data_IF_327192336759
#
_entry.id   IF_327192336759
#
_cell.length_a   1.000
_cell.length_b   1.000
_cell.length_c   1.000
_cell.angle_alpha   90.00
_cell.angle_beta   90.00
_cell.angle_gamma   90.00
#
_symmetry.space_group_name_H-M   'P 1'
#
loop_
_entity.id
_entity.type
_entity.pdbx_description
1 polymer ?
#
# COMPACT_ATOMS: atom_id res chain seq x y z
N UNK A 1 -40.12 -26.11 -67.30
CA UNK A 1 -40.04 -25.83 -65.85
C UNK A 1 -39.59 -26.41 -64.70
N UNK A 2 -38.41 -26.09 -64.36
CA UNK A 2 -37.92 -26.78 -63.15
C UNK A 2 -36.91 -25.69 -62.98
N UNK A 3 -37.32 -24.58 -61.47
CA UNK A 3 -36.57 -23.45 -61.00
C UNK A 3 -35.93 -24.11 -59.90
N UNK A 4 -34.43 -24.00 -59.93
CA UNK A 4 -33.52 -24.02 -59.09
C UNK A 4 -33.47 -23.25 -58.04
N UNK A 5 -33.90 -23.50 -56.64
CA UNK A 5 -33.87 -22.31 -55.64
C UNK A 5 -31.93 -22.53 -55.10
N UNK A 6 -31.14 -21.57 -55.37
CA UNK A 6 -30.17 -21.36 -54.51
C UNK A 6 -30.45 -20.70 -53.65
N UNK A 7 -29.92 -21.61 -52.33
CA UNK A 7 -29.67 -20.43 -51.30
C UNK A 7 -28.66 -20.37 -50.71
N UNK A 8 -28.71 -18.89 -50.79
CA UNK A 8 -27.42 -18.34 -50.26
C UNK A 8 -27.25 -18.06 -48.85
N UNK A 9 -26.72 -19.39 -48.13
CA UNK A 9 -26.13 -19.10 -46.86
C UNK A 9 -25.13 -17.99 -46.85
N UNK A 10 -25.44 -16.76 -46.67
CA UNK A 10 -24.61 -15.64 -46.20
C UNK A 10 -24.23 -16.01 -44.64
N UNK A 11 -22.80 -16.40 -44.14
CA UNK A 11 -22.67 -17.19 -43.42
C UNK A 11 -22.08 -15.46 -42.70
N UNK A 12 -22.86 -14.84 -41.80
CA UNK A 12 -22.33 -13.98 -40.59
C UNK A 12 -20.89 -14.40 -40.14
N UNK A 13 -20.14 -14.79 -40.40
CA UNK A 13 -18.77 -15.23 -39.72
C UNK A 13 -18.60 -13.49 -39.15
N UNK A 14 -19.20 -12.99 -37.95
CA UNK A 14 -18.85 -12.12 -37.15
C UNK A 14 -17.64 -12.39 -36.91
N UNK A 15 -16.40 -11.21 -37.35
CA UNK A 15 -15.19 -11.14 -36.36
C UNK A 15 -15.33 -10.66 -35.48
N UNK A 16 -15.77 -11.42 -34.18
CA UNK A 16 -15.13 -11.20 -32.70
C UNK A 16 -13.79 -10.36 -32.93
N UNK A 17 -13.40 -9.51 -33.46
CA UNK A 17 -11.94 -8.61 -33.63
C UNK A 17 -11.88 -8.75 -32.65
N UNK A 18 -11.00 -9.60 -31.71
CA UNK A 18 -10.58 -10.06 -30.86
C UNK A 18 -9.58 -9.06 -30.48
N UNK A 19 -10.38 -7.56 -30.36
CA UNK A 19 -9.12 -6.28 -29.54
C UNK A 19 -7.88 -6.88 -28.83
N UNK A 20 -7.01 -6.66 -28.93
CA UNK A 20 -5.85 -7.10 -28.10
C UNK A 20 -5.77 -6.44 -26.76
N UNK A 21 -5.15 -6.99 -26.04
CA UNK A 21 -5.33 -6.13 -24.77
C UNK A 21 -5.30 -4.59 -24.52
N UNK A 22 -5.87 -3.66 -24.58
CA UNK A 22 -5.67 -2.22 -24.78
C UNK A 22 -5.02 -1.48 -24.09
N UNK A 23 -4.52 -1.90 -23.08
CA UNK A 23 -3.24 -1.67 -22.06
C UNK A 23 -2.20 -1.39 -22.48
N UNK A 24 -1.91 -3.13 -23.25
CA UNK A 24 -0.41 -3.83 -23.25
C UNK A 24 0.79 -3.17 -23.21
N UNK A 25 0.80 -2.32 -24.31
CA UNK A 25 2.01 -1.38 -24.69
C UNK A 25 2.20 -0.50 -23.52
N UNK A 26 1.22 0.40 -22.86
CA UNK A 26 1.86 1.23 -21.35
C UNK A 26 1.42 0.23 -20.35
N UNK A 27 1.06 -0.71 -19.83
CA UNK A 27 1.84 -1.63 -19.13
C UNK A 27 3.23 -2.18 -19.34
N UNK A 28 3.70 -2.53 -20.24
CA UNK A 28 5.00 -2.95 -20.34
C UNK A 28 5.48 -1.54 -20.28
N UNK A 29 5.46 -0.67 -20.67
CA UNK A 29 6.39 0.48 -21.10
C UNK A 29 6.55 1.06 -19.20
N UNK A 30 5.39 1.05 -18.73
CA UNK A 30 5.18 1.36 -17.39
C UNK A 30 6.28 0.17 -16.26
N UNK A 31 6.15 -0.88 -16.53
CA UNK A 31 7.00 -1.88 -15.89
C UNK A 31 8.41 -1.57 -16.01
N UNK A 32 9.04 -1.27 -17.58
CA UNK A 32 10.22 -0.72 -17.99
C UNK A 32 10.68 0.65 -16.95
N UNK A 33 9.72 1.43 -17.03
CA UNK A 33 10.21 2.73 -15.73
C UNK A 33 10.38 2.14 -14.68
N UNK A 34 10.06 1.22 -13.90
CA UNK A 34 9.66 0.78 -13.09
C UNK A 34 10.99 0.11 -12.43
N UNK A 35 11.27 -1.04 -13.03
CA UNK A 35 12.85 -2.03 -13.36
C UNK A 35 14.02 -0.90 -13.70
N UNK A 36 13.88 0.62 -14.35
CA UNK A 36 14.70 0.99 -14.88
C UNK A 36 15.37 1.96 -13.33
N UNK A 37 14.52 2.29 -12.85
CA UNK A 37 14.38 3.27 -11.02
C UNK A 37 14.59 2.36 -10.02
N UNK A 38 14.67 0.98 -10.27
CA UNK A 38 15.01 -0.05 -9.10
C UNK A 38 16.90 0.71 -8.97
N UNK A 39 16.47 0.49 -7.49
CA UNK A 39 18.31 0.79 -7.03
C UNK A 39 19.35 -0.29 -6.83
N UNK A 40 20.52 -0.17 -7.54
CA UNK A 40 21.46 -1.54 -7.67
C UNK A 40 22.31 -1.40 -6.28
N UNK A 41 22.33 -0.66 -5.84
CA UNK A 41 23.18 -0.39 -4.48
C UNK A 41 24.40 0.53 -4.46
N UNK A 42 24.65 1.24 -6.20
CA UNK A 42 25.76 1.82 -6.08
C UNK A 42 25.84 3.06 -5.93
N UNK A 43 24.33 3.43 -5.67
CA UNK A 43 23.35 4.52 -5.76
C UNK A 43 23.47 5.32 -4.28
N UNK A 44 24.01 4.36 -2.97
CA UNK A 44 24.05 4.42 -1.91
C UNK A 44 22.81 4.03 -1.11
N UNK A 45 22.07 3.34 -1.63
CA UNK A 45 20.81 2.91 -1.42
C UNK A 45 21.10 1.37 -1.10
N UNK A 46 20.21 0.75 -0.09
CA UNK A 46 20.27 -0.63 -0.64
C UNK A 46 19.48 -1.41 -2.22
N UNK A 47 20.28 -2.39 -2.53
CA UNK A 47 19.64 -3.15 -3.98
C UNK A 47 18.09 -3.36 -3.67
N UNK A 48 17.38 -3.19 -4.89
CA UNK A 48 15.99 -3.59 -4.74
C UNK A 48 15.27 -2.42 -4.78
N UNK A 49 15.40 -1.20 -4.25
CA UNK A 49 14.61 -0.47 -3.34
C UNK A 49 13.89 0.87 -4.57
N UNK A 50 12.85 1.54 -4.44
CA UNK A 50 12.90 2.37 -4.84
C UNK A 50 12.48 3.72 -4.33
N UNK A 51 13.00 4.83 -4.74
CA UNK A 51 12.86 6.34 -3.46
C UNK A 51 11.54 6.42 -3.56
N UNK A 52 11.28 7.28 -2.45
CA UNK A 52 10.30 8.13 -2.18
C UNK A 52 10.40 9.48 -1.98
N UNK A 53 9.75 10.23 -2.39
CA UNK A 53 10.02 12.17 -2.02
C UNK A 53 9.14 12.57 -0.72
N UNK A 54 10.16 12.59 0.22
CA UNK A 54 9.58 13.15 1.44
C UNK A 54 9.31 14.56 1.72
N UNK A 55 8.50 14.76 1.39
CA UNK A 55 7.96 16.24 1.78
C UNK A 55 7.50 16.68 2.89
N UNK A 56 7.88 17.67 4.01
CA UNK A 56 7.94 18.39 5.40
C UNK A 56 7.49 20.06 5.37
N UNK A 57 6.09 20.28 5.48
CA UNK A 57 4.98 20.89 6.03
C UNK A 57 5.18 22.08 7.23
N UNK A 58 6.23 21.32 8.00
CA UNK A 58 6.40 21.69 9.25
C UNK A 58 7.55 22.57 9.54
N UNK A 59 7.74 23.55 9.88
CA UNK A 59 8.77 24.08 10.11
C UNK A 59 10.20 23.31 10.92
N UNK A 60 11.62 22.85 10.54
CA UNK A 60 12.33 22.40 11.08
C UNK A 60 12.66 22.15 12.60
N UNK A 61 12.28 23.13 13.23
CA UNK A 61 12.21 23.58 14.70
C UNK A 61 11.17 22.37 15.24
N UNK A 62 9.94 22.25 14.68
CA UNK A 62 8.81 21.64 15.72
C UNK A 62 8.74 20.41 15.04
N UNK A 63 9.41 19.85 13.76
CA UNK A 63 8.96 18.45 12.97
C UNK A 63 10.37 17.69 12.34
N UNK A 64 10.53 16.75 11.45
CA UNK A 64 11.45 16.24 10.45
C UNK A 64 11.35 17.03 9.23
N UNK A 65 12.27 17.09 8.80
CA UNK A 65 12.68 17.64 7.69
C UNK A 65 12.86 19.08 7.24
N UNK A 66 13.21 19.97 6.74
CA UNK A 66 13.29 21.08 6.17
C UNK A 66 11.47 21.85 5.39
N UNK A 67 11.24 22.71 6.24
CA UNK A 67 10.15 23.19 5.35
C UNK A 67 10.22 23.39 4.20
N UNK A 68 9.26 22.75 3.07
CA UNK A 68 8.66 22.48 1.66
C UNK A 68 10.22 21.96 0.88
N UNK A 69 11.30 21.52 1.50
CA UNK A 69 12.55 20.56 0.84
C UNK A 69 11.82 19.22 0.87
N UNK A 70 11.94 18.54 -0.68
CA UNK A 70 12.20 17.25 -0.85
C UNK A 70 13.22 16.77 -0.58
N UNK A 71 13.39 15.58 -0.19
CA UNK A 71 13.96 14.45 0.03
C UNK A 71 13.82 13.21 -0.37
N UNK A 72 14.85 12.63 -0.65
CA UNK A 72 14.80 11.00 -1.50
C UNK A 72 14.76 10.05 0.02
N UNK A 73 13.93 9.50 0.74
CA UNK A 73 13.91 8.41 1.18
C UNK A 73 13.83 7.07 1.27
N UNK A 74 14.86 6.16 0.66
CA UNK A 74 14.00 4.77 0.40
C UNK A 74 13.80 3.89 2.15
N UNK A 75 12.81 3.20 1.56
CA UNK A 75 12.14 2.40 3.54
C UNK A 75 11.95 1.14 3.10
N UNK A 76 11.85 -0.12 3.68
CA UNK A 76 11.20 -1.11 3.40
C UNK A 76 9.76 -1.06 3.02
N UNK A 77 9.23 -0.49 3.84
CA UNK A 77 7.55 0.14 3.35
C UNK A 77 7.42 0.53 1.66
N UNK A 78 8.10 1.21 0.83
CA UNK A 78 8.31 1.68 -0.03
C UNK A 78 8.19 0.18 -1.12
N UNK A 79 9.32 0.21 -0.70
CA UNK A 79 9.98 -1.36 -1.50
C UNK A 79 9.47 -2.17 -1.53
N UNK A 80 8.52 -2.88 -0.45
CA UNK A 80 7.42 -3.96 -0.36
C UNK A 80 6.01 -3.37 -0.59
N UNK A 81 5.87 -2.42 -0.73
CA UNK A 81 4.90 -2.12 -1.23
C UNK A 81 4.70 -1.87 -3.27
N UNK A 82 5.57 -1.59 -3.52
CA UNK A 82 5.61 -1.65 -5.07
C UNK A 82 5.79 -3.38 -5.24
N UNK A 83 7.00 -4.15 -4.92
CA UNK A 83 6.84 -5.47 -4.88
C UNK A 83 6.04 -6.33 -4.53
N UNK A 84 4.91 -6.03 -3.91
CA UNK A 84 3.78 -6.37 -3.53
C UNK A 84 3.05 -6.15 -4.81
N UNK A 85 2.75 -5.03 -5.48
CA UNK A 85 1.66 -4.98 -6.71
C UNK A 85 2.29 -5.48 -7.80
N UNK A 86 3.69 -5.47 -7.71
CA UNK A 86 4.18 -6.02 -9.05
C UNK A 86 3.73 -7.40 -8.73
N UNK A 87 3.97 -8.26 -7.41
CA UNK A 87 3.83 -9.71 -7.71
C UNK A 87 1.91 -9.95 -8.35
N UNK A 88 1.20 -9.18 -7.67
CA UNK A 88 -0.06 -9.11 -8.26
C UNK A 88 -0.25 -8.99 -9.75
N UNK A 89 0.26 -7.96 -10.39
CA UNK A 89 0.19 -8.22 -12.19
C UNK A 89 1.12 -9.04 -12.64
N UNK A 90 2.25 -9.94 -11.84
CA UNK A 90 2.42 -11.02 -12.44
C UNK A 90 1.28 -12.42 -12.51
N UNK A 91 1.27 -12.23 -11.37
CA UNK A 91 0.01 -13.44 -10.38
C UNK A 91 -1.51 -13.13 -12.08
N UNK A 92 -1.63 -12.04 -12.09
CA UNK A 92 -2.62 -11.41 -13.26
C UNK A 92 -2.44 -11.57 -14.08
N UNK A 93 -0.78 -11.75 -14.86
CA UNK A 93 -0.48 -11.89 -16.50
C UNK A 93 1.25 -12.10 -16.30
N UNK A 94 1.27 -13.54 -16.40
CA UNK A 94 2.67 -13.88 -16.04
C UNK A 94 3.90 -13.63 -17.15
N UNK A 95 3.07 -13.07 -18.33
CA UNK A 95 3.90 -12.83 -19.93
C UNK A 95 4.59 -11.38 -19.30
N UNK A 96 5.06 -10.99 -17.97
CA UNK A 96 5.42 -10.05 -17.87
C UNK A 96 6.70 -10.34 -16.78
N UNK A 97 7.73 -11.16 -17.42
CA UNK A 97 8.90 -12.09 -17.02
C UNK A 97 9.87 -11.17 -16.27
N UNK A 98 10.11 -9.67 -16.69
CA UNK A 98 11.24 -8.76 -15.79
C UNK A 98 10.55 -8.63 -14.11
N UNK A 99 9.24 -9.38 -13.91
CA UNK A 99 8.69 -8.76 -12.11
C UNK A 99 9.33 -9.33 -11.34
N UNK A 100 9.91 -11.23 -11.38
CA UNK A 100 10.37 -11.80 -10.90
C UNK A 100 11.61 -11.28 -10.44
N UNK A 101 12.60 -10.85 -11.00
CA UNK A 101 13.73 -10.53 -10.87
C UNK A 101 13.84 -8.87 -9.83
N UNK A 102 12.75 -8.16 -10.15
CA UNK A 102 12.57 -6.51 -9.49
C UNK A 102 12.13 -7.38 -7.98
N UNK A 103 11.50 -8.90 -7.81
CA UNK A 103 10.94 -8.68 -6.47
C UNK A 103 12.22 -9.56 -5.85
N UNK A 104 13.03 -10.12 -6.55
CA UNK A 104 14.14 -11.17 -5.80
C UNK A 104 15.31 -9.67 -5.20
N UNK A 105 15.45 -8.94 -6.26
CA UNK A 105 16.23 -7.98 -6.13
C UNK A 105 15.43 -7.26 -4.79
N UNK A 106 14.56 -6.89 -4.24
CA UNK A 106 13.70 -6.45 -3.35
C UNK A 106 13.95 -7.05 -2.02
N UNK A 107 13.71 -8.61 -2.05
CA UNK A 107 13.93 -9.40 -1.23
C UNK A 107 15.55 -9.37 -1.06
N UNK A 108 16.61 -9.64 -1.65
CA UNK A 108 17.70 -9.32 -1.04
C UNK A 108 17.77 -8.20 -0.51
N UNK A 109 17.52 -6.63 -0.66
CA UNK A 109 17.51 -5.45 -0.06
C UNK A 109 17.10 -5.40 1.10
N UNK A 110 16.47 -6.63 1.96
CA UNK A 110 15.66 -6.60 2.79
C UNK A 110 16.56 -6.91 4.32
N UNK A 111 18.09 -7.19 4.18
CA UNK A 111 18.90 -8.03 5.31
C UNK A 111 19.20 -6.61 5.90
N UNK A 112 18.61 -5.34 5.39
CA UNK A 112 18.90 -4.63 6.59
C UNK A 112 17.77 -3.88 7.26
N UNK A 113 16.97 -4.08 7.15
CA UNK A 113 15.63 -3.79 7.65
C UNK A 113 14.90 -4.43 8.25
N UNK A 114 15.32 -5.59 8.86
CA UNK A 114 15.64 -6.86 9.65
C UNK A 114 16.05 -6.09 10.80
N UNK A 115 14.61 -5.82 12.36
CA UNK A 115 15.02 -6.37 13.49
C UNK A 115 14.77 -7.83 14.31
N UNK A 116 16.05 -8.49 14.26
CA UNK A 116 15.66 -9.83 14.77
C UNK A 116 14.66 -10.40 13.46
N UNK A 117 13.26 -10.80 13.67
CA UNK A 117 12.42 -11.24 12.78
C UNK A 117 10.94 -10.21 12.24
N UNK A 118 11.16 -9.32 12.71
CA UNK A 118 10.68 -8.00 12.73
C UNK A 118 11.05 -7.34 11.21
N UNK A 119 10.28 -6.62 10.61
CA UNK A 119 10.88 -5.41 9.95
C UNK A 119 10.31 -3.82 10.65
N UNK A 120 11.52 -3.22 10.17
CA UNK A 120 11.18 -1.70 10.81
C UNK A 120 11.30 -0.61 9.35
N UNK A 121 10.49 -0.04 9.40
CA UNK A 121 10.89 1.20 8.41
C UNK A 121 12.02 1.78 7.52
N UNK A 122 13.25 2.07 8.49
CA UNK A 122 14.24 2.45 8.54
C UNK A 122 15.46 1.20 8.74
N UNK A 123 16.49 1.00 7.71
CA UNK A 123 17.70 0.60 8.44
C UNK A 123 18.55 0.90 9.79
N UNK A 124 19.23 0.36 9.88
CA UNK A 124 19.84 1.02 11.26
C UNK A 124 21.08 1.61 10.94
N UNK A 125 21.05 2.59 11.75
CA UNK A 125 22.47 3.86 11.70
C UNK A 125 23.10 4.01 12.40
N UNK A 126 24.38 4.61 12.75
CA UNK A 126 25.11 4.89 13.79
C UNK A 126 25.13 6.33 14.63
N UNK A 127 24.45 6.45 15.18
CA UNK A 127 24.52 8.09 15.94
C UNK A 127 25.60 8.11 17.47
N UNK A 128 26.86 8.70 17.17
CA UNK A 128 27.61 8.64 18.03
C UNK A 128 27.43 7.78 18.88
N UNK A 129 27.92 6.96 18.27
CA UNK A 129 27.90 5.18 18.56
C UNK A 129 26.74 4.67 19.50
N UNK A 130 25.57 4.87 19.02
CA UNK A 130 24.03 4.51 19.15
C UNK A 130 23.22 3.86 17.78
N UNK A 131 23.32 2.71 18.24
CA UNK A 131 22.47 1.97 16.72
C UNK A 131 21.45 2.82 16.74
N UNK A 132 20.58 3.74 15.91
CA UNK A 132 19.28 3.62 15.62
C UNK A 132 18.76 3.82 14.56
N UNK A 133 17.55 3.63 14.21
CA UNK A 133 16.53 3.69 13.16
C UNK A 133 15.60 4.72 13.00
N UNK A 134 16.17 5.37 11.99
CA UNK A 134 15.51 7.19 11.95
C UNK A 134 15.99 7.28 10.48
N UNK A 135 14.80 8.17 9.70
CA UNK A 135 15.46 8.74 8.30
C UNK A 135 16.58 8.99 8.27
N UNK A 136 17.29 8.92 6.86
CA UNK A 136 18.32 8.27 6.30
C UNK A 136 19.04 9.87 5.85
N UNK A 137 18.71 10.76 5.19
CA UNK A 137 18.23 11.37 4.35
C UNK A 137 17.73 12.73 4.78
N UNK A 138 16.78 12.30 5.24
CA UNK A 138 15.84 14.05 5.55
C UNK A 138 16.32 14.36 6.65
N UNK A 139 16.79 16.14 7.03
CA UNK A 139 17.39 16.93 7.84
C UNK A 139 16.22 16.49 9.25
N UNK A 140 17.18 16.12 10.61
CA UNK A 140 16.72 15.84 11.66
C UNK A 140 17.55 16.66 12.54
N UNK A 141 16.87 18.10 13.02
CA UNK A 141 17.50 18.20 14.32
C UNK A 141 18.31 17.55 15.34
N UNK A 142 19.29 18.15 15.88
CA UNK A 142 19.58 17.38 17.14
C UNK A 142 18.67 17.04 18.03
N UNK A 143 17.60 17.58 18.72
CA UNK A 143 16.81 17.69 19.43
C UNK A 143 16.00 16.26 19.10
N UNK A 144 15.45 15.67 17.73
CA UNK A 144 14.51 15.09 17.06
C UNK A 144 15.49 13.45 16.61
N UNK A 145 15.95 13.78 16.69
CA UNK A 145 17.48 12.14 16.87
C UNK A 145 16.43 11.38 17.52
N UNK A 146 16.07 11.17 18.99
CA UNK A 146 15.59 10.21 19.89
C UNK A 146 14.21 10.04 19.40
N UNK A 147 13.70 11.31 19.31
CA UNK A 147 11.60 11.20 18.54
C UNK A 147 11.97 10.51 17.29
N UNK A 148 13.31 10.29 16.32
CA UNK A 148 12.77 9.41 14.69
C UNK A 148 13.61 8.05 15.47
N UNK A 149 14.04 8.04 16.64
CA UNK A 149 14.17 6.64 16.83
C UNK A 149 13.06 5.43 16.97
N UNK A 150 12.56 4.79 15.77
CA UNK A 150 10.97 4.20 16.17
C UNK A 150 11.51 2.78 16.21
N UNK A 151 10.31 1.83 16.69
CA UNK A 151 10.49 0.43 16.75
C UNK A 151 10.24 -0.11 15.42
N UNK A 152 10.28 -1.19 15.38
CA UNK A 152 9.11 -2.00 14.30
C UNK A 152 7.64 -1.95 14.33
N UNK A 153 7.22 -2.04 13.09
CA UNK A 153 6.03 -1.66 12.61
C UNK A 153 5.16 -3.10 12.55
N UNK A 154 3.92 -2.46 12.09
CA UNK A 154 2.97 -3.86 12.02
C UNK A 154 2.61 -3.41 10.43
N UNK A 155 2.80 -2.09 9.94
CA UNK A 155 2.30 -1.99 8.26
C UNK A 155 3.65 -2.10 7.71
N UNK A 156 4.89 -2.03 8.16
CA UNK A 156 6.09 -2.46 7.35
C UNK A 156 6.47 -4.01 7.53
N UNK A 157 6.17 -4.60 9.07
CA UNK A 157 6.23 -5.88 8.91
C UNK A 157 5.43 -6.69 7.81
N UNK A 158 3.97 -6.56 7.81
CA UNK A 158 3.14 -7.07 7.32
C UNK A 158 3.57 -7.31 5.80
N UNK A 159 3.43 -5.68 5.47
CA UNK A 159 3.88 -5.89 3.28
C UNK A 159 4.86 -6.45 2.94
N UNK A 160 6.49 -6.31 4.17
CA UNK A 160 7.00 -6.88 3.90
C UNK A 160 7.63 -8.60 3.83
N UNK A 161 6.35 -9.14 4.92
CA UNK A 161 5.99 -10.33 4.44
C UNK A 161 5.36 -10.93 3.86
N UNK A 162 4.53 -10.01 3.38
CA UNK A 162 3.57 -10.14 2.32
C UNK A 162 4.51 -10.41 0.73
N UNK A 163 5.33 -9.94 0.67
CA UNK A 163 6.24 -9.81 -0.15
C UNK A 163 7.34 -10.66 -0.33
N UNK A 164 7.50 -11.43 1.00
CA UNK A 164 7.67 -12.95 0.94
C UNK A 164 7.22 -13.79 0.58
N UNK A 165 5.81 -13.83 1.03
CA UNK A 165 5.10 -14.84 0.65
C UNK A 165 4.60 -15.02 -1.29
N UNK A 166 4.65 -13.90 -1.52
CA UNK A 166 4.49 -13.32 -3.25
C UNK A 166 5.95 -13.85 -3.39
N UNK A 167 6.56 -13.96 -3.26
CA UNK A 167 8.54 -14.11 -3.76
C UNK A 167 8.64 -15.99 -3.35
N UNK A 168 8.13 -16.58 -2.49
CA UNK A 168 8.18 -17.78 -2.13
C UNK A 168 6.82 -18.49 -3.49
N UNK A 169 5.64 -17.86 -3.44
CA UNK A 169 4.73 -18.53 -4.57
C UNK A 169 5.38 -18.32 -5.77
N UNK A 170 6.06 -17.27 -6.57
CA UNK A 170 6.83 -17.10 -7.62
C UNK A 170 7.42 -18.44 -7.68
N UNK A 171 8.33 -18.78 -6.84
CA UNK A 171 9.11 -20.11 -6.84
C UNK A 171 8.68 -21.14 -6.76
N UNK A 172 7.27 -21.62 -6.23
CA UNK A 172 7.30 -22.60 -6.29
C UNK A 172 5.57 -22.50 -7.04
N UNK A 173 4.43 -22.44 -6.22
CA UNK A 173 3.33 -22.89 -7.09
C UNK A 173 2.34 -21.53 -6.64
N UNK A 174 1.43 -20.97 -6.94
CA UNK A 174 0.44 -19.81 -6.49
C UNK A 174 -0.12 -20.29 -5.41
N UNK A 175 -0.53 -22.03 -4.82
CA UNK A 175 -1.49 -22.00 -3.87
C UNK A 175 -0.37 -22.40 -2.74
N UNK A 176 0.90 -22.45 -2.83
CA UNK A 176 2.25 -22.29 -1.55
C UNK A 176 1.76 -21.28 -0.32
N UNK A 177 2.24 -21.50 0.49
CA UNK A 177 3.20 -20.13 1.50
C UNK A 177 4.05 -20.82 2.32
N UNK A 178 4.21 -19.81 3.09
CA UNK A 178 5.30 -19.99 3.83
C UNK A 178 4.55 -19.71 5.50
N UNK A 179 4.89 -20.55 6.13
CA UNK A 179 4.55 -20.02 7.53
C UNK A 179 5.15 -18.91 8.06
N UNK A 180 4.76 -18.02 8.73
CA UNK A 180 5.07 -16.73 9.56
C UNK A 180 5.90 -16.83 10.49
N UNK A 181 6.70 -16.80 10.96
CA UNK A 181 7.76 -17.20 12.27
C UNK A 181 6.94 -16.85 13.59
N UNK A 182 7.03 -17.67 14.32
CA UNK A 182 6.21 -17.51 15.93
C UNK A 182 6.14 -16.01 17.06
N UNK A 183 7.74 -15.40 16.17
CA UNK A 183 8.03 -14.39 17.21
C UNK A 183 7.47 -13.36 16.31
N UNK A 184 6.62 -13.69 15.21
CA UNK A 184 6.06 -12.41 14.30
C UNK A 184 4.70 -12.49 14.76
N UNK A 185 4.18 -13.55 15.26
CA UNK A 185 3.16 -14.06 15.69
C UNK A 185 2.98 -13.20 16.79
N UNK A 186 3.50 -13.62 17.81
CA UNK A 186 3.99 -13.48 19.33
C UNK A 186 3.81 -11.82 19.14
N UNK A 187 4.48 -11.32 18.66
CA UNK A 187 4.67 -9.36 17.97
C UNK A 187 3.20 -8.80 18.15
N UNK A 188 2.29 -9.34 17.25
CA UNK A 188 0.86 -8.93 16.84
C UNK A 188 -0.01 -9.72 17.91
N UNK A 189 0.21 -10.37 18.57
CA UNK A 189 -0.55 -10.59 19.56
C UNK A 189 -0.46 -9.94 20.35
N UNK A 190 0.84 -9.63 21.00
CA UNK A 190 1.07 -8.26 22.33
C UNK A 190 0.72 -7.26 21.40
N UNK A 191 0.71 -6.58 20.41
CA UNK A 191 0.24 -5.43 19.75
C UNK A 191 -1.00 -5.25 19.55
N UNK A 192 -1.84 -5.24 20.53
CA UNK A 192 -3.54 -5.44 20.04
C UNK A 192 -3.71 -4.37 21.19
N UNK A 193 -4.99 -3.57 20.65
CA UNK A 193 -5.79 -2.36 21.44
C UNK A 193 -7.14 -3.02 22.20
N UNK A 194 -6.21 -3.53 23.54
CA UNK A 194 -7.16 -3.90 24.29
C UNK A 194 -6.74 -3.55 25.88
N UNK A 195 -7.88 -2.54 26.45
CA UNK A 195 -7.73 -2.27 27.79
C UNK A 195 -6.70 -1.34 28.13
N UNK A 196 -6.08 -0.17 27.28
CA UNK A 196 -5.44 0.61 26.51
C UNK A 196 -6.24 2.35 26.81
N UNK A 197 -5.42 3.25 27.26
CA UNK A 197 -6.00 4.01 26.90
C UNK A 197 -5.44 4.74 25.79
N UNK A 198 -6.71 5.33 24.60
CA UNK A 198 -6.33 5.48 22.92
C UNK A 198 -5.41 6.46 22.84
N UNK A 199 -4.68 6.41 21.79
CA UNK A 199 -4.09 7.41 20.76
C UNK A 199 -5.35 8.54 20.81
N UNK A 200 -4.43 9.84 20.55
CA UNK A 200 -5.93 11.09 21.03
C UNK A 200 -6.86 11.31 19.65
N UNK A 201 -6.01 10.97 18.39
CA UNK A 201 -6.64 10.52 17.13
C UNK A 201 -7.70 9.50 16.91
N UNK A 202 -7.78 7.91 17.65
CA UNK A 202 -8.10 7.03 17.60
C UNK A 202 -9.51 8.10 18.45
N UNK A 203 -9.13 7.98 19.66
CA UNK A 203 -10.41 8.62 20.50
C UNK A 203 -11.30 9.23 19.57
N UNK A 204 -10.75 10.70 19.30
CA UNK A 204 -11.63 11.48 18.78
C UNK A 204 -12.10 10.75 17.32
N UNK A 205 -11.90 9.64 16.63
CA UNK A 205 -12.63 9.02 15.64
C UNK A 205 -13.55 7.35 16.62
N UNK A 206 -13.75 7.60 18.09
CA UNK A 206 -14.49 6.70 19.00
C UNK A 206 -13.46 5.45 18.27
N UNK A 207 -12.28 4.78 17.96
CA UNK A 207 -11.75 4.03 17.91
C UNK A 207 -10.91 3.93 18.99
N UNK A 208 -11.69 2.74 20.12
CA UNK A 208 -10.90 2.76 21.66
C UNK A 208 -11.67 0.99 21.69
N UNK A 209 -10.53 0.36 22.27
CA UNK A 209 -10.51 -1.06 22.86
C UNK A 209 -11.26 -2.02 21.55
N UNK A 210 -10.70 -1.82 20.15
CA UNK A 210 -11.05 -2.31 18.94
C UNK A 210 -10.94 -3.95 19.18
N UNK A 211 -9.77 -4.43 19.54
CA UNK A 211 -9.18 -6.08 19.73
C UNK A 211 -8.22 -5.76 18.51
N UNK A 212 -7.92 -5.11 17.57
CA UNK A 212 -7.34 -5.05 16.25
C UNK A 212 -6.28 -4.71 16.79
N UNK A 213 -5.37 -4.67 15.61
CA UNK A 213 -3.46 -4.67 15.65
C UNK A 213 -3.38 -3.44 16.04
N UNK A 214 -2.04 -3.20 16.98
CA UNK A 214 -1.59 -1.79 16.93
C UNK A 214 -0.21 -1.05 15.77
N UNK A 215 -0.19 0.10 15.25
CA UNK A 215 1.01 0.58 14.68
C UNK A 215 2.16 -0.11 14.77
N UNK A 216 2.49 0.24 16.37
CA UNK A 216 3.82 -0.45 16.42
C UNK A 216 3.77 -1.48 17.11
N UNK A 217 4.97 -2.23 16.90
CA UNK A 217 5.24 -3.94 17.59
C UNK A 217 6.10 -3.36 18.80
N UNK A 218 5.04 -2.76 19.31
CA UNK A 218 6.16 -2.25 21.07
C UNK A 218 5.24 -1.67 21.60
N UNK A 219 5.51 -2.15 22.90
CA UNK A 219 4.32 -1.84 24.66
C UNK A 219 4.94 -0.59 24.94
N UNK A 220 3.93 0.36 24.39
CA UNK A 220 3.63 1.83 24.98
C UNK A 220 3.44 2.44 26.36
N UNK A 221 3.43 1.02 27.20
CA UNK A 221 2.94 1.40 28.58
C UNK A 221 4.50 0.67 29.23
N UNK A 222 5.59 0.39 28.51
CA UNK A 222 6.59 -0.23 29.34
C UNK A 222 7.28 0.96 29.85
N UNK A 223 7.47 0.81 31.68
CA UNK A 223 8.20 1.65 31.78
C UNK A 223 9.95 2.06 31.76
N UNK A 224 10.26 1.58 30.86
CA UNK A 224 11.54 1.52 30.14
C UNK A 224 11.74 2.34 29.07
N UNK A 225 10.30 2.18 28.39
CA UNK A 225 10.66 3.51 26.89
C UNK A 225 10.73 5.15 27.25
N UNK A 226 11.04 5.76 26.77
CA UNK A 226 11.84 6.46 26.77
C UNK A 226 10.20 7.75 26.90
N UNK A 227 10.33 8.35 27.73
CA UNK A 227 9.25 9.50 27.82
C UNK A 227 8.99 10.93 27.35
N UNK A 228 9.72 10.71 27.76
CA UNK A 228 10.55 12.72 26.63
C UNK A 228 10.22 12.79 25.65
N UNK A 229 10.23 13.77 24.54
CA UNK A 229 9.89 13.68 23.34
C UNK A 229 11.38 14.04 22.46
N UNK A 230 12.14 15.03 23.52
CA UNK A 230 13.38 14.89 23.41
C UNK A 230 14.90 13.91 24.04
N UNK A 231 13.82 13.27 24.03
CA UNK A 231 15.08 11.74 24.64
C UNK A 231 16.15 12.28 23.79
N UNK A 232 17.02 11.73 24.15
CA UNK A 232 18.62 11.37 23.33
C UNK A 232 18.22 9.84 22.86
N UNK A 233 19.13 9.46 21.48
CA UNK A 233 18.98 8.60 21.08
C UNK A 233 19.68 7.14 22.72
N UNK A 234 20.29 7.45 22.87
CA UNK A 234 20.84 6.59 24.11
C UNK A 234 19.77 5.92 25.04
N UNK A 235 18.82 6.59 24.90
CA UNK A 235 17.69 6.28 25.84
C UNK A 235 17.12 4.93 25.35
N UNK A 236 16.84 4.95 24.21
CA UNK A 236 16.69 3.67 23.02
C UNK A 236 15.23 4.05 22.29
N UNK A 237 14.76 2.88 21.92
CA UNK A 237 13.72 3.20 21.03
C UNK A 237 12.10 3.73 21.84
N UNK A 238 11.50 4.54 20.71
CA UNK A 238 9.93 5.05 21.33
C UNK A 238 9.01 4.70 20.21
N UNK A 239 8.17 4.45 20.62
CA UNK A 239 6.45 4.58 20.21
C UNK A 239 6.08 6.24 19.74
N UNK A 240 5.91 6.93 18.64
CA UNK A 240 6.01 7.98 18.72
C UNK A 240 5.01 8.76 19.17
N UNK A 241 5.26 9.95 19.90
CA UNK A 241 4.29 10.49 21.25
C UNK A 241 3.80 9.67 21.91
N UNK A 242 4.73 8.63 22.63
CA UNK A 242 4.82 7.52 23.64
C UNK A 242 2.97 7.36 23.38
N UNK A 243 2.42 6.95 22.39
CA UNK A 243 0.73 6.42 22.50
C UNK A 243 0.70 5.54 21.40
N UNK A 244 0.88 4.12 21.42
CA UNK A 244 0.53 3.53 19.77
C UNK A 244 -1.06 3.73 19.77
N UNK A 245 -1.22 3.74 18.24
CA UNK A 245 -2.26 3.61 17.93
C UNK A 245 -3.10 2.97 16.37
N UNK A 246 -4.09 2.66 16.35
CA UNK A 246 -5.07 1.41 15.69
C UNK A 246 -5.25 2.38 13.93
N UNK A 247 -4.62 2.02 13.05
CA UNK A 247 -5.05 2.19 12.14
C UNK A 247 -5.55 1.54 10.71
N UNK A 248 -6.49 1.75 10.29
CA UNK A 248 -7.55 0.77 9.05
C UNK A 248 -6.68 -0.10 8.43
N UNK A 249 -5.88 0.68 7.70
CA UNK A 249 -4.88 0.76 6.53
C UNK A 249 -3.48 -0.43 7.20
N UNK A 250 -3.34 0.03 7.95
CA UNK A 250 -2.09 -1.17 8.87
C UNK A 250 -2.86 -2.21 8.94
N UNK A 251 -4.18 -2.31 10.11
CA UNK A 251 -5.09 -4.05 9.77
C UNK A 251 -5.36 -4.48 9.12
N UNK A 252 -5.87 -3.88 7.93
CA UNK A 252 -5.96 -4.28 6.29
C UNK A 252 -4.51 -4.90 5.86
N UNK A 253 -3.46 -4.49 5.62
CA UNK A 253 -2.25 -5.10 5.52
C UNK A 253 -1.32 -5.91 6.14
N UNK A 254 -1.78 -6.17 7.80
CA UNK A 254 -2.10 -7.64 8.46
C UNK A 254 -2.66 -8.49 8.23
N UNK A 255 -4.09 -8.15 7.94
CA UNK A 255 -5.27 -9.07 7.62
C UNK A 255 -4.15 -9.89 6.37
N UNK A 256 -3.97 -9.16 5.38
CA UNK A 256 -3.55 -9.47 4.15
C UNK A 256 -2.71 -11.26 4.10
N UNK A 257 -1.72 -10.35 5.25
CA UNK A 257 -0.26 -11.07 5.53
C UNK A 257 -0.64 -12.37 6.06
N UNK A 258 -1.57 -12.57 6.84
CA UNK A 258 -2.25 -13.69 8.15
C UNK A 258 -2.81 -14.29 6.88
N UNK A 259 -3.93 -13.74 6.31
CA UNK A 259 -4.60 -14.61 5.11
C UNK A 259 -4.04 -15.63 4.31
N UNK A 260 -2.44 -14.43 3.14
CA UNK A 260 -1.85 -15.43 2.66
C UNK A 260 -1.07 -16.27 3.24
N UNK A 261 -0.60 -16.13 4.75
CA UNK A 261 -0.02 -17.47 5.55
C UNK A 261 -0.65 -17.86 6.11
N UNK A 262 -2.10 -18.37 5.91
CA UNK A 262 -3.49 -18.95 6.36
C UNK A 262 -3.26 -18.81 8.23
N UNK A 263 -3.14 -18.25 8.40
CA UNK A 263 -2.79 -17.14 9.76
C UNK A 263 -4.15 -16.72 10.81
N UNK A 264 -5.70 -17.46 10.57
CA UNK A 264 -6.78 -16.95 10.05
C UNK A 264 -7.31 -16.91 11.77
N UNK A 265 -6.87 -17.71 12.12
CA UNK A 265 -7.47 -18.35 13.16
C UNK A 265 -6.59 -17.41 14.58
N UNK A 266 -5.65 -16.90 14.55
CA UNK A 266 -4.79 -16.11 15.24
C UNK A 266 -5.34 -14.77 16.51
N UNK A 267 -5.15 -15.29 17.36
CA UNK A 267 -5.43 -13.36 18.24
C UNK A 267 -5.53 -12.42 17.26
N UNK A 268 -6.64 -11.45 17.13
CA UNK A 268 -6.70 -9.86 17.05
C UNK A 268 -7.25 -10.58 15.19
N UNK A 269 -7.58 -11.63 14.66
CA UNK A 269 -7.79 -11.72 13.04
C UNK A 269 -9.17 -11.48 12.99
N UNK A 270 -10.16 -11.52 13.46
CA UNK A 270 -11.80 -11.77 13.59
C UNK A 270 -11.77 -10.29 14.26
N UNK A 271 -11.22 -9.49 15.40
CA UNK A 271 -11.09 -8.44 15.89
C UNK A 271 -10.73 -7.36 14.83
N UNK A 272 -9.63 -7.37 13.99
CA UNK A 272 -9.26 -6.81 12.78
C UNK A 272 -10.63 -6.52 11.91
N UNK A 273 -10.65 -7.89 11.75
CA UNK A 273 -12.09 -8.35 10.90
C UNK A 273 -13.13 -7.00 10.67
N UNK A 274 -13.39 -7.17 12.57
CA UNK A 274 -14.92 -6.94 12.74
C UNK A 274 -14.69 -5.10 12.58
N UNK A 275 -13.48 -4.68 12.96
CA UNK A 275 -12.89 -3.34 13.10
C UNK A 275 -13.22 -2.50 11.96
N UNK A 276 -12.58 -3.59 10.48
CA UNK A 276 -12.51 -2.93 9.46
C UNK A 276 -14.35 -3.09 8.86
N UNK A 277 -15.29 -3.91 8.92
CA UNK A 277 -16.25 -4.57 8.37
C UNK A 277 -17.16 -2.88 8.93
N UNK A 278 -17.21 -2.57 10.22
CA UNK A 278 -17.50 -1.79 11.08
C UNK A 278 -17.34 -0.31 10.36
N UNK A 279 -16.14 -0.08 9.78
CA UNK A 279 -15.93 1.03 9.33
C UNK A 279 -16.53 1.27 7.70
N UNK A 280 -16.27 0.36 6.84
CA UNK A 280 -16.76 0.01 5.59
C UNK A 280 -18.66 0.43 5.23
N UNK A 281 -19.35 -0.15 7.02
CA UNK A 281 -20.80 0.09 6.97
C UNK A 281 -20.90 1.34 7.69
N UNK A 282 -19.85 2.50 8.48
CA UNK A 282 -20.06 3.29 8.74
C UNK A 282 -19.47 4.73 7.25
N UNK A 283 -18.91 4.27 6.65
CA UNK A 283 -18.38 5.05 5.02
C UNK A 283 -17.11 5.82 5.63
N UNK A 284 -16.11 5.38 6.90
CA UNK A 284 -15.70 6.06 7.21
C UNK A 284 -14.19 5.66 6.68
N UNK A 285 -14.09 5.82 5.58
CA UNK A 285 -12.83 5.61 4.65
C UNK A 285 -11.60 6.90 4.40
N UNK A 286 -11.92 7.95 5.26
CA UNK A 286 -11.17 9.00 5.19
C UNK A 286 -10.90 9.11 6.47
N UNK A 287 -11.48 9.13 7.26
CA UNK A 287 -10.27 9.07 9.28
C UNK A 287 -10.42 7.88 9.91
N UNK A 288 -10.58 6.62 9.30
CA UNK A 288 -9.83 5.80 10.07
C UNK A 288 -8.06 5.25 9.46
N UNK A 289 -7.84 5.66 8.67
CA UNK A 289 -6.29 5.82 8.23
C UNK A 289 -6.06 7.42 8.97
N UNK A 290 -5.10 6.97 9.73
CA UNK A 290 -4.05 7.73 10.41
C UNK A 290 -3.13 8.60 8.77
N UNK A 291 -2.45 7.57 8.62
CA UNK A 291 -1.11 7.71 8.32
C UNK A 291 -1.14 7.89 6.42
N UNK A 292 -2.76 7.34 6.20
CA UNK A 292 -3.03 7.05 4.81
C UNK A 292 -3.99 8.01 4.33
N UNK A 293 -3.64 9.52 4.04
CA UNK A 293 -4.79 10.10 3.71
C UNK A 293 -5.43 10.30 2.44
N UNK A 294 -5.63 8.96 2.38
CA UNK A 294 -6.96 9.07 0.92
C UNK A 294 -8.18 8.24 1.72
N UNK A 295 -9.17 8.04 0.86
CA UNK A 295 -10.74 7.28 1.17
C UNK A 295 -10.41 6.27 0.69
N UNK A 296 -9.48 6.32 -0.61
CA UNK A 296 -9.79 4.96 -1.61
C UNK A 296 -8.98 3.65 -1.42
N UNK A 297 -7.74 4.32 -0.21
CA UNK A 297 -6.83 3.20 0.10
C UNK A 297 -7.27 2.37 0.72
N UNK A 298 -8.10 2.33 1.65
CA UNK A 298 -8.68 1.49 2.96
C UNK A 298 -9.65 0.63 1.33
N UNK A 299 -10.62 0.90 1.24
CA UNK A 299 -11.25 0.07 0.11
C UNK A 299 -10.10 -0.55 -1.11
N UNK A 300 -9.34 -0.28 -1.63
CA UNK A 300 -8.43 -0.97 -2.14
C UNK A 300 -7.52 -2.43 -1.09
N UNK A 301 -7.60 -1.68 -0.20
CA UNK A 301 -7.05 -2.95 0.92
C UNK A 301 -7.33 -3.90 0.97
N UNK A 302 -8.83 -3.31 1.20
CA UNK A 302 -10.00 -4.39 1.37
C UNK A 302 -10.06 -4.91 0.19
N UNK A 303 -10.09 -5.32 -1.02
CA UNK A 303 -10.47 -5.56 -1.80
C UNK A 303 -9.16 -6.48 -2.44
N UNK A 304 -8.33 -6.28 -1.87
CA UNK A 304 -6.55 -7.13 -1.83
C UNK A 304 -7.14 -8.29 -1.13
N UNK A 305 -7.44 -8.32 0.01
CA UNK A 305 -7.47 -9.07 0.97
C UNK A 305 -9.03 -10.42 0.72
N UNK A 306 -9.76 -9.80 0.37
CA UNK A 306 -11.01 -10.24 -0.64
C UNK A 306 -10.64 -11.64 -1.94
N UNK A 307 -9.43 -10.43 -2.13
CA UNK A 307 -9.67 -11.19 -3.33
C UNK A 307 -8.41 -12.67 -3.13
N UNK A 308 -7.80 -12.33 -2.22
CA UNK A 308 -6.68 -13.37 -1.48
C UNK A 308 -7.56 -14.28 -0.88
N UNK A 309 -9.08 -14.19 -1.08
CA UNK A 309 -9.61 -15.44 -0.09
C UNK A 309 -10.13 -14.89 1.42
N UNK A 310 -9.77 -13.64 2.03
CA UNK A 310 -10.14 -13.07 2.82
C UNK A 310 -11.63 -12.80 3.11
N UNK A 311 -12.31 -13.79 3.51
CA UNK A 311 -13.97 -13.94 3.99
C UNK A 311 -14.47 -13.42 4.57
N UNK A 312 -13.93 -13.05 5.75
CA UNK A 312 -14.35 -11.91 6.96
C UNK A 312 -14.58 -10.96 6.80
N UNK A 313 -14.14 -10.62 5.48
CA UNK A 313 -14.25 -8.72 4.63
C UNK A 313 -15.49 -8.93 3.75
N UNK A 314 -15.67 -10.12 3.47
CA UNK A 314 -17.03 -10.20 2.35
C UNK A 314 -17.91 -9.32 3.04
N UNK A 315 -18.60 -9.47 3.99
CA UNK A 315 -19.87 -8.43 4.20
C UNK A 315 -19.78 -7.24 3.71
N UNK A 316 -18.54 -6.32 3.29
CA UNK A 316 -18.19 -4.75 2.86
C UNK A 316 -18.16 -4.98 1.73
N UNK A 317 -18.08 -5.99 0.82
CA UNK A 317 -17.95 -6.21 -0.80
C UNK A 317 -19.15 -4.92 -1.43
N UNK A 318 -20.23 -5.07 -1.05
CA UNK A 318 -21.23 -4.01 -1.60
C UNK A 318 -21.09 -2.79 -1.05
N UNK A 319 -20.51 -2.65 0.60
CA UNK A 319 -20.16 -1.03 0.97
C UNK A 319 -19.32 -0.40 -0.18
N UNK A 320 -18.13 -1.29 -0.09
CA UNK A 320 -16.95 -1.14 -0.87
C UNK A 320 -17.24 -0.12 -2.39
N UNK A 321 -18.21 -1.18 -3.20
CA UNK A 321 -18.79 -0.78 -4.53
C UNK A 321 -19.37 -0.02 -4.79
N UNK A 322 -20.81 0.58 -3.28
CA UNK A 322 -21.11 1.38 -3.79
C UNK A 322 -20.82 2.71 -3.21
N UNK A 323 -19.88 2.51 -2.47
CA UNK A 323 -18.98 3.59 -2.51
C UNK A 323 -18.00 4.30 -3.42
N UNK A 324 -17.60 3.03 -4.23
CA UNK A 324 -16.43 3.95 -5.28
C UNK A 324 -17.47 3.86 -6.16
N UNK A 325 -18.65 3.75 -6.46
CA UNK A 325 -19.01 4.17 -7.82
C UNK A 325 -19.84 5.59 -7.37
N UNK A 326 -20.30 5.69 -6.39
CA UNK A 326 -20.94 7.02 -5.79
C UNK A 326 -19.74 8.34 -5.74
N UNK A 327 -18.82 7.95 -5.41
CA UNK A 327 -17.27 8.68 -5.58
C UNK A 327 -16.46 9.24 -7.15
N UNK A 328 -16.80 8.20 -7.85
CA UNK A 328 -16.65 8.49 -9.08
C UNK A 328 -16.94 9.51 -9.48
N UNK A 329 -16.31 10.40 -10.25
CA UNK A 329 -16.49 11.63 -11.05
C UNK A 329 -16.91 11.77 -12.59
N UNK A 330 -17.75 12.84 -13.31
CA UNK A 330 -18.34 12.69 -14.58
C UNK A 330 -17.07 12.19 -15.61
N UNK A 331 -15.92 12.67 -15.06
CA UNK A 331 -14.95 12.16 -15.84
C UNK A 331 -13.95 11.06 -15.94
N UNK A 332 -14.91 9.96 -15.54
CA UNK A 332 -14.19 8.08 -14.81
C UNK A 332 -13.22 8.50 -13.10
N UNK A 333 -12.66 9.88 -13.59
CA UNK A 333 -11.87 9.54 -12.12
C UNK A 333 -12.19 9.51 -10.63
N UNK A 334 -11.32 9.11 -10.06
CA UNK A 334 -11.58 9.62 -8.87
C UNK A 334 -10.73 10.66 -7.97
N UNK A 335 -11.00 11.32 -7.07
CA UNK A 335 -10.49 12.64 -6.38
C UNK A 335 -10.63 12.67 -4.95
N UNK A 336 -8.96 12.67 -4.42
CA UNK A 336 -8.95 13.26 -3.07
C UNK A 336 -8.56 14.73 -2.78
N UNK A 337 -9.48 15.26 -1.85
CA UNK A 337 -9.03 16.41 -1.41
C UNK A 337 -7.82 16.10 -0.73
N UNK A 338 -6.93 16.62 -1.08
CA UNK A 338 -5.50 16.58 0.24
C UNK A 338 -4.88 18.01 -0.38
N UNK A 339 -4.37 18.27 1.02
CA UNK A 339 -3.65 20.22 1.24
C UNK A 339 -3.55 21.16 -0.24
N UNK A 340 -4.29 21.63 -0.44
CA UNK A 340 -4.34 22.56 -1.56
C UNK A 340 -4.35 21.95 -3.04
N UNK A 341 -3.80 20.61 -3.16
CA UNK A 341 -3.30 19.98 -4.10
C UNK A 341 -4.08 18.75 -4.68
N UNK A 342 -5.13 18.82 -5.51
CA UNK A 342 -5.90 17.22 -5.08
C UNK A 342 -5.35 16.31 -5.82
N UNK A 343 -5.41 15.17 -5.47
CA UNK A 343 -4.57 13.95 -5.65
C UNK A 343 -5.81 12.97 -6.37
N UNK A 344 -5.56 12.73 -7.60
CA UNK A 344 -6.34 12.09 -8.98
C UNK A 344 -6.03 11.01 -9.45
N UNK A 345 -4.89 10.55 -9.65
CA UNK A 345 -3.61 9.91 -10.26
C UNK A 345 -4.03 8.49 -9.25
N UNK A 346 -3.67 8.75 -7.98
CA UNK A 346 -3.27 7.59 -6.82
C UNK A 346 -4.50 7.76 -6.41
N UNK A 347 -5.65 8.45 -6.40
CA UNK A 347 -6.85 8.15 -6.14
C UNK A 347 -7.88 7.21 -6.99
N UNK A 348 -7.62 7.54 -8.66
CA UNK A 348 -8.15 6.28 -9.47
C UNK A 348 -7.17 5.94 -8.98
N UNK A 349 -6.38 4.82 -9.54
CA UNK A 349 -5.75 3.50 -9.55
C UNK A 349 -6.23 3.29 -8.24
N UNK A 350 -6.18 3.43 -7.10
CA UNK A 350 -6.69 2.79 -6.05
C UNK A 350 -8.09 2.25 -6.01
N UNK A 351 -9.04 2.88 -6.52
CA UNK A 351 -10.25 3.02 -7.04
C UNK A 351 -10.52 2.18 -7.79
N UNK A 352 -10.27 2.26 -9.01
CA UNK A 352 -10.29 1.47 -10.14
C UNK A 352 -9.60 0.00 -10.19
N UNK A 353 -8.67 -0.12 -9.06
CA UNK A 353 -8.13 -1.45 -8.82
C UNK A 353 -9.05 -2.06 -7.49
N UNK A 354 -9.87 -1.46 -6.81
CA UNK A 354 -10.74 -2.02 -5.72
C UNK A 354 -12.13 -2.44 -6.66
N UNK A 355 -12.61 -1.45 -7.82
CA UNK A 355 -13.84 -1.84 -8.30
C UNK A 355 -13.58 -2.82 -9.43
N UNK A 356 -12.59 -2.94 -10.33
CA UNK A 356 -12.09 -4.01 -11.00
C UNK A 356 -12.47 -5.23 -9.95
N UNK A 357 -12.04 -5.49 -9.15
CA UNK A 357 -11.87 -6.46 -8.52
C UNK A 357 -13.08 -6.97 -7.16
N UNK A 358 -13.82 -6.32 -7.05
CA UNK A 358 -15.07 -6.39 -6.24
C UNK A 358 -16.12 -6.09 -7.38
N UNK A 359 -16.26 -5.73 -8.59
CA UNK A 359 -17.62 -5.68 -9.33
C UNK A 359 -17.60 -7.01 -10.15
N UNK A 360 -18.98 -6.76 -10.69
CA UNK A 360 -19.13 -7.93 -11.66
C UNK A 360 -19.18 -7.27 -13.22
N UNK A 361 -18.40 -8.04 -13.87
CA UNK A 361 -17.82 -7.24 -14.96
C UNK A 361 -19.49 -7.99 -16.31
N UNK A 362 -20.42 -8.21 -15.89
CA UNK A 362 -21.81 -8.59 -16.31
C UNK A 362 -23.10 -7.27 -16.06
N UNK A 363 -22.07 -6.60 -14.81
CA UNK A 363 -22.92 -5.63 -14.24
C UNK A 363 -22.65 -4.06 -15.68
N UNK A 364 -23.43 -3.93 -16.48
CA UNK A 364 -23.95 -2.76 -16.93
C UNK A 364 -22.93 -1.12 -16.68
N UNK A 365 -23.57 -0.98 -15.21
CA UNK A 365 -22.82 0.49 -14.34
C UNK A 365 -21.47 0.06 -14.10
N UNK A 366 -20.76 -0.94 -13.66
CA UNK A 366 -19.68 -1.45 -13.53
C UNK A 366 -18.86 -1.35 -14.35
N UNK A 367 -19.03 -2.24 -15.53
CA UNK A 367 -18.47 -1.59 -16.79
C UNK A 367 -17.63 -0.67 -17.03
N UNK A 368 -19.26 0.07 -17.44
CA UNK A 368 -18.92 1.69 -18.05
C UNK A 368 -18.57 2.53 -16.89
N UNK A 369 -18.28 1.74 -15.07
CA UNK A 369 -17.59 2.99 -14.44
C UNK A 369 -16.22 2.17 -14.47
N UNK A 370 -15.46 1.38 -14.60
CA UNK A 370 -14.54 0.36 -15.03
C UNK A 370 -13.59 1.51 -16.19
N UNK A 371 -14.86 1.28 -17.10
CA UNK A 371 -14.20 2.01 -18.53
C UNK A 371 -13.67 2.99 -18.52
N UNK A 372 -14.77 4.17 -17.85
CA UNK A 372 -14.08 5.57 -17.74
C UNK A 372 -13.38 5.98 -16.82
N UNK A 373 -13.31 4.67 -15.79
CA UNK A 373 -11.95 4.82 -15.06
C UNK A 373 -10.14 4.68 -15.48
N UNK A 374 -10.48 3.66 -16.26
CA UNK A 374 -9.30 3.32 -17.08
C UNK A 374 -8.87 4.28 -18.48
N UNK A 375 -9.71 4.49 -18.82
CA UNK A 375 -9.58 5.37 -19.83
C UNK A 375 -9.21 6.97 -19.02
N UNK A 376 -9.58 7.84 -18.09
CA UNK A 376 -9.17 8.54 -16.96
C UNK A 376 -7.48 8.03 -16.88
N UNK A 377 -7.65 7.27 -16.07
CA UNK A 377 -6.03 7.01 -15.83
C UNK A 377 -5.03 6.78 -17.08
N UNK A 378 -5.61 5.48 -18.09
CA UNK A 378 -4.29 6.21 -18.92
C UNK A 378 -4.03 7.15 -19.55
N UNK A 379 -5.30 8.52 -19.48
CA UNK A 379 -5.01 9.62 -20.37
C UNK A 379 -4.14 10.98 -18.95
N UNK A 380 -4.41 10.23 -17.80
CA UNK A 380 -2.90 10.90 -16.97
C UNK A 380 -1.45 10.35 -16.82
N UNK A 381 -0.98 9.23 -17.52
CA UNK A 381 0.14 8.92 -18.30
C UNK A 381 0.86 10.00 -18.56
N UNK A 382 2.46 9.88 -18.06
CA UNK A 382 3.38 11.14 -19.40
C UNK A 382 4.48 9.83 -19.40
N UNK A 383 5.70 10.23 -20.27
CA UNK A 383 6.64 9.81 -20.18
C UNK A 383 8.03 10.24 -19.65
N UNK A 384 9.12 9.61 -19.45
CA UNK A 384 10.15 10.15 -18.81
C UNK A 384 11.47 10.03 -19.84
N UNK A 385 12.76 10.74 -19.46
CA UNK A 385 13.53 11.09 -20.39
C UNK A 385 13.83 9.58 -21.57
N UNK A 386 13.86 8.77 -20.85
CA UNK A 386 14.14 7.36 -21.65
C UNK A 386 12.61 7.15 -22.67
N UNK A 387 11.79 7.68 -22.58
CA UNK A 387 10.52 7.15 -23.30
C UNK A 387 9.17 6.52 -22.25
N UNK A 388 9.64 5.64 -20.98
CA UNK A 388 8.75 5.22 -20.79
C UNK A 388 7.59 5.69 -19.97
N UNK A 389 6.59 5.11 -19.89
CA UNK A 389 5.57 5.37 -19.51
C UNK A 389 5.41 5.36 -18.19
N UNK A 390 4.97 6.47 -17.15
CA UNK A 390 4.86 6.59 -15.78
C UNK A 390 3.57 7.41 -15.16
N UNK A 391 3.86 6.81 -14.32
CA UNK A 391 2.64 8.22 -13.73
C UNK A 391 3.01 8.78 -12.75
N UNK A 392 2.99 10.64 -12.65
CA UNK A 392 3.70 11.25 -10.90
C UNK A 392 3.42 10.86 -10.26
N UNK A 393 4.19 10.66 -9.05
CA UNK A 393 3.77 10.07 -7.71
C UNK A 393 3.05 11.01 -6.86
N UNK A 394 2.13 11.04 -6.39
CA UNK A 394 0.84 11.53 -5.63
C UNK A 394 1.12 10.96 -4.14
N UNK A 395 0.47 11.69 -3.22
CA UNK A 395 0.56 11.61 -1.47
C UNK A 395 0.03 9.94 -1.53
N UNK A 396 0.78 8.94 -1.24
CA UNK A 396 0.11 7.34 -0.79
C UNK A 396 0.39 7.50 0.84
N UNK A 397 1.53 8.06 0.96
CA UNK A 397 1.52 8.03 3.28
C UNK A 397 2.24 9.30 3.67
N UNK A 398 1.75 9.80 4.64
CA UNK A 398 1.72 10.69 5.74
C UNK A 398 2.51 10.44 7.25
N UNK A 399 3.07 10.96 7.60
CA UNK A 399 3.08 11.16 8.88
C UNK A 399 3.48 12.16 9.87
N UNK A 400 3.00 12.07 11.15
CA UNK A 400 2.93 12.65 12.46
C UNK A 400 1.14 13.13 12.14
N UNK A 401 0.81 12.76 13.79
CA UNK A 401 -0.66 13.09 13.33
C UNK A 401 -1.40 14.16 13.98
N UNK A 402 -0.07 14.93 15.22
CA UNK A 402 -0.93 16.09 15.44
C UNK A 402 -1.84 17.05 14.52
N UNK A 403 -1.03 17.13 13.49
CA UNK A 403 -2.05 17.37 12.65
C UNK A 403 -1.61 16.42 11.35
N UNK A 404 -2.76 15.76 11.21
CA UNK A 404 -2.42 15.20 9.16
C UNK A 404 -1.60 15.99 8.60
N UNK A 405 -1.14 14.95 7.51
CA UNK A 405 -0.49 15.66 6.66
C UNK A 405 1.04 16.66 6.60
N UNK A 406 1.50 17.00 7.83
CA UNK A 406 2.97 17.86 7.65
C UNK A 406 3.67 17.27 7.29
N UNK A 407 4.25 15.58 7.03
CA UNK A 407 5.03 14.59 6.27
C UNK A 407 4.39 13.92 5.50
N UNK A 408 4.95 13.80 4.18
CA UNK A 408 4.02 13.40 3.22
C UNK A 408 5.20 12.94 2.51
N UNK A 409 4.66 11.36 1.85
CA UNK A 409 5.86 10.48 1.28
C UNK A 409 4.59 10.49 -0.39
N UNK A 410 5.70 10.61 -1.49
CA UNK A 410 5.14 10.46 -2.95
C UNK A 410 5.98 9.75 -3.62
N UNK A 411 5.63 8.31 -4.31
CA UNK A 411 6.52 7.40 -5.36
C UNK A 411 5.99 7.73 -6.65
N UNK A 412 6.80 7.53 -7.38
CA UNK A 412 6.31 7.73 -8.83
C UNK A 412 6.23 6.00 -8.76
N UNK A 413 7.46 5.32 -8.37
CA UNK A 413 6.99 3.72 -8.97
C UNK A 413 5.66 3.29 -8.37
N UNK A 414 5.48 3.64 -6.95
CA UNK A 414 4.30 2.86 -6.35
C UNK A 414 3.18 3.76 -7.12
N UNK A 415 2.70 4.60 -7.45
CA UNK A 415 2.12 5.11 -8.27
C UNK A 415 1.82 4.63 -9.37
N UNK A 416 2.56 4.33 -10.32
CA UNK A 416 3.00 3.78 -11.40
C UNK A 416 2.57 1.81 -11.41
N UNK A 417 3.05 1.25 -10.38
CA UNK A 417 2.70 0.08 -10.45
C UNK A 417 0.83 -0.34 -10.02
N UNK A 418 0.64 0.40 -9.03
CA UNK A 418 -0.60 1.04 -9.42
C UNK A 418 -1.10 0.58 -9.94
N UNK A 419 -0.94 1.82 -10.88
CA UNK A 419 -1.44 2.24 -12.19
C UNK A 419 -1.39 0.75 -13.20
N UNK A 420 -0.93 0.48 -13.55
CA UNK A 420 -0.70 -0.39 -14.51
C UNK A 420 -1.02 -1.61 -14.01
N UNK A 421 -1.46 -1.83 -12.30
CA UNK A 421 -2.05 -2.77 -12.35
C UNK A 421 -3.62 -2.52 -12.46
N UNK A 422 -4.01 -1.25 -12.39
CA UNK A 422 -5.35 -0.71 -12.13
C UNK A 422 -6.01 -0.88 -13.81
N UNK A 423 -4.98 -0.96 -14.50
CA UNK A 423 -5.53 -0.68 -16.22
C UNK A 423 -5.17 -2.94 -16.62
N UNK A 424 -4.04 -3.05 -15.88
CA UNK A 424 -4.29 -4.39 -16.19
C UNK A 424 -5.90 -5.17 -15.69
N UNK A 425 -6.34 -4.75 -14.74
CA UNK A 425 -7.38 -5.35 -14.00
C UNK A 425 -8.72 -5.28 -15.12
N UNK A 426 -9.01 -3.54 -15.48
CA UNK A 426 -9.71 -2.73 -16.08
C UNK A 426 -9.98 -3.86 -17.83
N UNK A 427 -9.06 -4.58 -18.20
CA UNK A 427 -9.48 -5.42 -19.24
C UNK A 427 -10.00 -6.36 -19.74
N UNK A 428 -10.45 -6.56 -18.20
CA UNK A 428 -11.71 -8.12 -17.51
C UNK A 428 -12.79 -7.61 -18.07
N UNK A 429 -13.31 -5.43 -18.30
CA UNK A 429 -14.66 -5.24 -18.28
C UNK A 429 -14.42 -4.75 -19.76
#
# INVERSE_FOLDING_TARGET
MRAIYILLLVSLAGTYCFAGPQYRTQISSALRFIEHYQTTGEEGYDPGQWVARVTSYLPSNVGVGKFNHPYEEPTAFVAASVANVLAEIYFLAPEYDAIPPMIEKTVAGFSNYYWDQLFNFYPPTTYRGVKVRQPRYMYLAPRFKGFANIPPDADTTSISYSTLQYLHKIHRDEHSYQPLPDSVMDAFSRARDLNRKPHIYNAGQGQKNTGAFLTWLWDDMDPKMPRNLFARPNNGTRVPFNRNDVDCVVNANVLKMLTMAKRTDGPGYQAACNHLNRMAIKKDFFYCGMYYPSRYVLPYTMAEIIHQGGSCLEPSRDNLIAFLLKKQKRNGGWKNKYLSRPDRIQSTAWALSALAQLGDPENPQHREAVRDGADFLAGMSTKDSNGFVYWPGEVYFAATFVARYPVVWRSSAYTTAVAAKALLLAERF
#
